data_IF_267941939888
#
_entry.id   IF_267941939888
#
_cell.length_a   1.000
_cell.length_b   1.000
_cell.length_c   1.000
_cell.angle_alpha   90.00
_cell.angle_beta   90.00
_cell.angle_gamma   90.00
#
_symmetry.space_group_name_H-M   'P 1'
#
loop_
_entity.id
_entity.type
_entity.pdbx_description
1 polymer ?
2 non-polymer ?
3 non-polymer ?
4 non-polymer ?
5 water ?
#
# COMPACT_ATOMS: atom_id res chain seq x y z
N UNK A 4 4.36 -16.01 1.30
CA UNK A 4 3.73 -15.52 0.03
C UNK A 4 3.63 -13.99 0.10
N UNK A 5 2.48 -13.45 0.50
CA UNK A 5 2.23 -11.98 0.50
C UNK A 5 3.15 -11.27 1.50
N UNK A 6 3.70 -10.14 1.09
CA UNK A 6 4.58 -9.30 1.91
C UNK A 6 3.79 -8.62 3.02
N UNK A 7 2.62 -8.11 2.69
CA UNK A 7 1.78 -7.42 3.68
C UNK A 7 0.44 -8.12 3.80
N UNK A 8 -0.20 -7.86 4.91
CA UNK A 8 -1.54 -8.31 5.22
C UNK A 8 -2.49 -7.16 5.43
N UNK A 9 -3.75 -7.48 5.42
CA UNK A 9 -4.81 -6.51 5.69
C UNK A 9 -4.53 -5.85 7.03
N UNK A 10 -4.64 -4.56 7.08
CA UNK A 10 -4.45 -3.77 8.28
C UNK A 10 -3.04 -3.38 8.62
N UNK A 11 -2.06 -3.84 7.86
CA UNK A 11 -0.67 -3.41 8.10
C UNK A 11 -0.59 -1.92 7.83
N UNK A 12 0.20 -1.20 8.58
CA UNK A 12 0.45 0.23 8.37
C UNK A 12 1.65 0.33 7.47
N UNK A 13 1.52 1.01 6.35
CA UNK A 13 2.59 1.09 5.37
C UNK A 13 2.73 2.54 4.90
N UNK A 14 3.85 2.81 4.28
CA UNK A 14 4.05 4.10 3.60
C UNK A 14 4.76 3.88 2.28
N UNK A 15 4.62 4.85 1.38
CA UNK A 15 5.50 4.90 0.22
C UNK A 15 6.94 5.17 0.63
N UNK A 16 7.85 4.44 -0.03
CA UNK A 16 9.29 4.55 0.25
C UNK A 16 9.78 5.86 -0.26
N UNK A 17 9.33 6.32 -1.41
CA UNK A 17 9.99 7.45 -2.07
C UNK A 17 9.01 8.14 -2.96
N UNK A 18 9.35 9.28 -3.51
CA UNK A 18 8.46 9.94 -4.44
C UNK A 18 7.24 10.46 -3.77
N UNK A 19 6.10 10.35 -4.41
CA UNK A 19 4.87 10.86 -3.84
C UNK A 19 4.60 10.14 -2.53
N UNK A 20 4.20 10.86 -1.53
CA UNK A 20 3.99 10.27 -0.22
C UNK A 20 2.61 9.66 -0.12
N UNK A 21 2.51 8.60 0.68
CA UNK A 21 1.22 7.99 1.08
C UNK A 21 1.43 7.15 2.30
N UNK A 22 0.50 7.15 3.22
CA UNK A 22 0.69 6.36 4.45
C UNK A 22 -0.68 5.97 4.98
N UNK A 23 -0.82 4.74 5.39
CA UNK A 23 -2.04 4.27 6.00
C UNK A 23 -2.10 2.77 6.00
N UNK A 24 -3.27 2.22 5.95
CA UNK A 24 -3.47 0.79 6.19
C UNK A 24 -3.70 0.07 4.88
N UNK A 25 -3.18 -1.14 4.82
CA UNK A 25 -3.49 -2.05 3.71
C UNK A 25 -4.96 -2.43 3.79
N UNK A 26 -5.73 -2.19 2.71
CA UNK A 26 -7.16 -2.50 2.62
C UNK A 26 -7.46 -3.36 1.40
N UNK A 27 -6.47 -3.81 0.65
CA UNK A 27 -6.72 -4.72 -0.47
C UNK A 27 -5.46 -4.98 -1.24
N UNK A 28 -5.66 -5.63 -2.37
CA UNK A 28 -4.57 -6.23 -3.14
C UNK A 28 -4.95 -6.32 -4.58
N UNK A 29 -3.96 -6.32 -5.46
CA UNK A 29 -4.21 -6.53 -6.88
C UNK A 29 -2.98 -7.17 -7.50
N UNK A 30 -3.20 -7.71 -8.71
CA UNK A 30 -2.18 -8.51 -9.40
C UNK A 30 -2.39 -8.32 -10.89
N UNK A 31 -1.39 -7.74 -11.52
CA UNK A 31 -1.30 -7.57 -12.97
C UNK A 31 0.04 -8.05 -13.46
N UNK A 32 0.19 -8.19 -14.77
CA UNK A 32 1.51 -8.56 -15.27
C UNK A 32 2.55 -7.50 -14.93
N UNK A 33 2.20 -6.22 -14.98
CA UNK A 33 3.14 -5.16 -14.66
C UNK A 33 3.40 -5.11 -13.17
N UNK A 34 2.40 -5.42 -12.34
CA UNK A 34 2.48 -5.36 -10.88
C UNK A 34 1.94 -6.65 -10.34
N UNK A 35 2.72 -7.71 -10.30
CA UNK A 35 2.20 -9.00 -9.86
C UNK A 35 1.87 -9.07 -8.38
N UNK A 36 2.37 -8.13 -7.59
CA UNK A 36 2.00 -8.03 -6.17
C UNK A 36 1.80 -6.56 -5.86
N UNK A 37 0.54 -6.16 -5.82
CA UNK A 37 0.17 -4.75 -5.55
C UNK A 37 -0.76 -4.70 -4.36
N UNK A 38 -0.78 -3.53 -3.75
CA UNK A 38 -1.61 -3.31 -2.56
C UNK A 38 -2.43 -2.04 -2.71
N UNK A 39 -3.63 -2.08 -2.14
CA UNK A 39 -4.46 -0.90 -1.93
C UNK A 39 -4.21 -0.40 -0.51
N UNK A 40 -3.99 0.89 -0.37
CA UNK A 40 -3.67 1.52 0.92
C UNK A 40 -4.64 2.67 1.13
N UNK A 41 -5.36 2.61 2.24
CA UNK A 41 -6.25 3.72 2.62
C UNK A 41 -5.47 4.73 3.42
N UNK A 42 -5.50 5.98 3.03
CA UNK A 42 -4.77 7.03 3.77
C UNK A 42 -5.26 7.10 5.23
N UNK A 43 -4.35 7.23 6.14
CA UNK A 43 -4.69 7.50 7.56
C UNK A 43 -4.96 8.95 7.76
N UNK A 44 -4.59 9.82 6.86
CA UNK A 44 -4.88 11.26 6.94
C UNK A 44 -6.18 11.63 6.27
N UNK A 45 -6.57 10.87 5.26
CA UNK A 45 -7.71 11.17 4.37
C UNK A 45 -8.59 9.93 4.32
N UNK A 46 -9.39 9.67 5.37
CA UNK A 46 -10.22 8.48 5.39
C UNK A 46 -11.05 8.35 4.13
N UNK A 47 -11.11 7.11 3.60
CA UNK A 47 -11.89 6.77 2.44
C UNK A 47 -11.10 6.86 1.16
N UNK A 48 -10.00 7.60 1.16
CA UNK A 48 -9.19 7.71 -0.06
C UNK A 48 -8.19 6.60 -0.09
N UNK A 49 -8.15 5.93 -1.21
CA UNK A 49 -7.34 4.72 -1.42
C UNK A 49 -6.47 4.89 -2.62
N UNK A 50 -5.21 4.53 -2.52
CA UNK A 50 -4.32 4.48 -3.69
C UNK A 50 -3.74 3.09 -3.75
N UNK A 51 -3.34 2.68 -4.93
CA UNK A 51 -2.78 1.34 -5.22
C UNK A 51 -1.33 1.50 -5.69
N UNK A 52 -0.51 0.61 -5.19
CA UNK A 52 0.93 0.65 -5.47
C UNK A 52 1.52 -0.75 -5.55
N UNK A 53 2.61 -0.91 -6.32
CA UNK A 53 3.38 -2.15 -6.26
C UNK A 53 4.03 -2.33 -4.91
N UNK A 54 4.22 -3.56 -4.52
CA UNK A 54 4.86 -3.88 -3.24
C UNK A 54 6.22 -3.20 -3.14
N UNK A 55 7.00 -3.13 -4.21
CA UNK A 55 8.35 -2.54 -4.12
C UNK A 55 8.30 -1.09 -3.70
N UNK A 56 7.18 -0.41 -3.89
CA UNK A 56 7.02 1.00 -3.60
C UNK A 56 6.71 1.21 -2.10
N UNK A 57 6.40 0.19 -1.33
CA UNK A 57 5.84 0.34 0.02
C UNK A 57 6.76 -0.29 1.04
N UNK A 58 6.67 0.24 2.24
CA UNK A 58 7.36 -0.35 3.39
C UNK A 58 6.43 -0.30 4.58
N UNK A 59 6.53 -1.32 5.42
CA UNK A 59 5.74 -1.43 6.64
C UNK A 59 6.35 -0.57 7.76
N UNK A 60 5.53 0.07 8.56
CA UNK A 60 5.94 0.90 9.70
C UNK A 60 5.16 0.44 10.94
N UNK A 61 5.56 0.91 12.12
CA UNK A 61 4.84 0.45 13.34
X LIG B 1 -2.37 5.07 -7.05
X LIG B 1 -6.82 3.90 -8.13
X LIG B 1 -3.69 5.15 -6.61
X LIG B 1 -4.63 4.26 -7.20
X LIG B 1 -5.80 5.00 -7.86
X LIG B 1 -6.45 6.01 -7.04
X LIG B 1 -7.70 4.24 -9.22
X LIG B 1 -9.03 4.37 -8.96
X LIG C 1 -2.39 -10.25 2.37
X LIG C 1 -3.36 -9.63 1.37
X LIG C 1 -4.65 -10.25 1.55
X LIG C 1 -3.58 -8.13 1.58
X LIG C 1 -2.87 -9.94 -0.04
X LIG D 1 9.59 -2.51 12.52
X LIG D 1 8.86 -2.28 11.20
X LIG D 1 7.46 -2.38 11.51
X LIG D 1 9.13 -0.88 10.68
X LIG D 1 9.15 -3.37 10.15
X LIG D 1 10.53 -3.41 9.47
X LIG D 1 10.56 -4.55 8.61
X LIG D 1 11.78 -3.47 10.32
X LIG E 1 10.29 7.56 4.28
X LIG E 1 11.18 8.44 3.38
X LIG E 1 9.01 7.27 3.40
X LIG E 1 9.82 8.36 5.46
X LIG E 1 11.05 6.30 4.68
X LIG F 1 7.63 -6.01 -14.15
X LIG F 1 7.06 -4.66 -13.79
X LIG F 1 9.16 -5.94 -14.14
X LIG F 1 7.17 -6.42 -15.52
X LIG F 1 7.11 -7.05 -13.13
#
# INVERSE_FOLDING_TARGET
>A
FPSDATFGMGDRVRKKSGAAWQGQIVGWYCTNLTPEGYAVESEAHPGSVQIYPVAALERIN
>B hetero
1 LBA C18 C23 O19 C20 C21 O22 O24 C25
>C hetero
1 MRD C1 C2 O2 CM C3
>D hetero
1 MRD C1 C2 O2 CM C3 C4 O4 C5
>E hetero
1 PO4 P O1 O2 O3 O4
>F hetero
1 PO4 P O1 O2 O3 O4
#
